data_IF_696249061176
#
_entry.id   IF_696249061176
#
_cell.length_a   1.000
_cell.length_b   1.000
_cell.length_c   1.000
_cell.angle_alpha   90.00
_cell.angle_beta   90.00
_cell.angle_gamma   90.00
#
_symmetry.space_group_name_H-M   'P 1'
#
loop_
_entity.id
_entity.type
_entity.pdbx_description
1 polymer ?
#
# COMPACT_ATOMS: atom_id res chain seq x y z
N UNK A 1 3.48 -1.13 -4.94
CA UNK A 1 2.79 -2.47 -5.11
C UNK A 1 3.10 -2.90 -6.45
N UNK A 2 2.20 -1.97 -7.15
CA UNK A 2 1.74 -2.82 -8.99
C UNK A 2 3.46 -2.84 -9.55
N UNK A 3 4.27 -1.90 -9.06
CA UNK A 3 5.29 -1.51 -10.15
C UNK A 3 6.43 -3.19 -9.78
N UNK A 4 6.19 -3.58 -8.25
CA UNK A 4 7.31 -4.51 -8.17
C UNK A 4 7.05 -5.83 -9.18
N UNK A 5 6.12 -6.78 -9.23
CA UNK A 5 5.51 -7.72 -10.17
C UNK A 5 6.27 -7.83 -11.59
N UNK A 6 6.36 -6.29 -12.11
CA UNK A 6 6.52 -5.77 -14.11
C UNK A 6 8.15 -6.62 -13.79
N UNK A 7 9.02 -6.23 -13.05
CA UNK A 7 10.22 -6.92 -13.21
C UNK A 7 10.07 -9.02 -13.13
N UNK A 8 9.17 -9.10 -12.62
CA UNK A 8 9.30 -10.80 -12.37
C UNK A 8 8.36 -11.28 -12.86
N UNK A 9 7.18 -10.34 -13.67
CA UNK A 9 5.94 -11.05 -14.66
C UNK A 9 6.30 -10.32 -16.10
N UNK A 10 7.38 -10.27 -16.56
CA UNK A 10 7.04 -9.65 -17.68
C UNK A 10 6.60 -8.45 -17.99
N UNK A 11 4.88 -8.13 -16.65
CA UNK A 11 3.84 -7.27 -17.07
C UNK A 11 3.97 -5.41 -17.11
N UNK A 12 3.49 -4.81 -17.48
CA UNK A 12 3.03 -3.95 -16.87
C UNK A 12 2.59 -3.30 -15.85
N UNK A 13 2.15 -2.08 -15.00
CA UNK A 13 2.59 -1.80 -14.40
C UNK A 13 0.70 -1.53 -14.44
N UNK A 14 0.11 -1.31 -15.06
CA UNK A 14 -1.51 -1.12 -15.78
C UNK A 14 -1.72 -2.09 -16.72
N UNK A 15 -1.56 -3.41 -16.23
CA UNK A 15 -1.81 -4.80 -16.54
C UNK A 15 -3.21 -4.40 -15.79
N UNK A 16 -4.10 -5.14 -16.83
CA UNK A 16 -5.67 -5.61 -16.35
C UNK A 16 -6.63 -4.69 -15.67
N UNK A 17 -6.41 -3.30 -16.38
CA UNK A 17 -6.84 -1.99 -15.77
C UNK A 17 -8.32 -1.91 -15.18
N UNK A 18 -9.20 -2.94 -16.37
CA UNK A 18 -10.65 -2.84 -15.81
C UNK A 18 -10.78 -3.92 -14.53
N UNK A 19 -10.25 -4.99 -14.42
CA UNK A 19 -9.68 -5.72 -12.84
C UNK A 19 -9.61 -4.82 -11.95
N UNK A 20 -8.34 -3.78 -12.19
CA UNK A 20 -7.80 -3.08 -10.93
C UNK A 20 -9.17 -1.94 -10.94
N UNK A 21 -9.47 -1.36 -11.76
CA UNK A 21 -10.43 -0.60 -11.33
C UNK A 21 -11.88 -1.19 -10.37
N UNK A 22 -11.87 -2.44 -10.99
CA UNK A 22 -13.25 -3.12 -10.20
C UNK A 22 -12.84 -3.11 -8.64
N UNK A 23 -11.55 -4.29 -8.33
CA UNK A 23 -11.16 -4.28 -6.79
C UNK A 23 -10.96 -3.13 -6.04
N UNK A 24 -10.49 -1.95 -6.88
CA UNK A 24 -10.05 -0.85 -5.81
C UNK A 24 -11.08 -0.21 -5.52
N UNK A 25 -12.41 -0.53 -6.36
CA UNK A 25 -13.66 0.43 -6.34
C UNK A 25 -14.25 0.12 -5.42
N UNK A 26 -14.40 -1.77 -5.09
CA UNK A 26 -15.05 -2.55 -4.21
C UNK A 26 -14.19 -2.17 -3.09
N UNK A 27 -12.85 -2.34 -2.86
CA UNK A 27 -11.85 -1.61 -1.24
C UNK A 27 -12.24 -0.72 -0.98
N UNK A 28 -12.41 0.53 -1.91
CA UNK A 28 -12.96 2.08 -1.43
C UNK A 28 -14.34 2.03 -0.69
N UNK A 29 -15.38 1.02 -1.55
CA UNK A 29 -16.78 1.53 -1.08
C UNK A 29 -16.90 0.58 0.21
N UNK A 30 -16.21 -0.68 0.33
CA UNK A 30 -16.13 -1.23 1.77
C UNK A 30 -15.35 -0.62 3.00
N UNK A 31 -14.30 0.36 2.80
CA UNK A 31 -13.54 0.78 4.03
C UNK A 31 -15.04 1.67 3.67
N UNK A 32 -15.32 2.77 2.97
CA UNK A 32 -16.27 4.42 2.91
C UNK A 32 -17.24 3.35 3.79
N UNK A 33 -18.14 2.53 3.57
CA UNK A 33 -19.31 2.26 4.24
C UNK A 33 -18.79 1.50 5.83
N UNK A 34 -17.46 0.96 6.09
CA UNK A 34 -17.18 0.85 7.49
C UNK A 34 -16.87 1.90 8.16
N UNK A 35 -16.41 3.44 7.44
CA UNK A 35 -16.38 4.39 8.23
C UNK A 35 -17.53 5.11 8.39
N UNK A 36 -18.28 5.22 7.15
CA UNK A 36 -19.66 5.95 7.77
C UNK A 36 -20.81 5.02 9.20
N UNK A 37 -20.38 3.51 8.92
CA UNK A 37 -21.47 3.02 9.64
C UNK A 37 -20.48 3.10 11.42
N UNK A 38 -19.12 3.23 11.56
CA UNK A 38 -18.59 3.97 12.78
C UNK A 38 -18.79 4.58 13.29
N UNK A 39 -18.82 5.92 12.29
CA UNK A 39 -19.26 6.94 12.87
C UNK A 39 -20.78 7.59 13.36
N UNK A 40 -21.62 6.59 12.40
CA UNK A 40 -22.97 6.23 13.18
C UNK A 40 -22.98 5.69 14.70
N UNK A 41 -22.13 4.95 14.95
CA UNK A 41 -22.20 3.77 15.84
C UNK A 41 -21.42 4.85 17.05
N UNK A 42 -20.56 5.75 16.73
CA UNK A 42 -19.78 6.92 18.22
C UNK A 42 -20.77 7.83 18.16
N UNK A 43 -21.58 8.32 17.11
CA UNK A 43 -22.74 9.17 17.37
C UNK A 43 -23.75 8.51 18.41
N UNK A 44 -24.30 7.38 17.96
CA UNK A 44 -25.18 6.91 19.11
C UNK A 44 -24.88 6.31 20.81
N UNK A 45 -23.17 6.55 20.84
CA UNK A 45 -22.43 6.34 22.13
C UNK A 45 -22.43 7.66 22.86
N UNK A 46 -23.16 8.80 21.83
CA UNK A 46 -22.14 10.16 22.21
C UNK A 46 -20.92 10.49 22.31
N UNK A 47 -20.29 9.57 22.04
CA UNK A 47 -18.50 9.90 21.11
C UNK A 47 -18.43 11.33 20.41
N UNK A 48 -17.65 11.86 20.99
CA UNK A 48 -17.01 13.48 20.27
C UNK A 48 -15.74 13.52 20.23
N UNK A 49 -15.21 13.94 19.35
CA UNK A 49 -13.77 14.46 18.80
C UNK A 49 -13.31 15.09 19.74
N UNK A 50 -12.03 14.88 20.67
CA UNK A 50 -10.82 15.49 21.74
C UNK A 50 -10.12 15.71 21.32
N UNK A 51 -9.46 16.65 21.08
CA UNK A 51 -7.79 16.97 20.66
C UNK A 51 -7.23 17.26 21.52
N UNK A 52 -5.83 16.82 21.69
CA UNK A 52 -5.02 17.28 23.14
C UNK A 52 -4.78 18.81 22.23
N UNK A 53 -4.15 19.12 23.24
CA UNK A 53 -3.59 21.09 23.12
C UNK A 53 -2.30 20.96 21.86
N UNK A 54 -1.74 20.12 21.49
CA UNK A 54 -0.89 19.85 20.29
C UNK A 54 -1.45 20.25 18.73
N UNK A 55 -2.90 19.40 18.92
CA UNK A 55 -3.37 19.10 17.82
C UNK A 55 -4.42 19.86 17.58
N UNK A 56 -5.38 21.03 18.83
CA UNK A 56 -5.90 21.60 18.46
C UNK A 56 -4.97 23.10 18.16
N UNK A 57 -3.64 23.31 18.70
CA UNK A 57 -2.69 24.25 18.01
C UNK A 57 -2.35 24.37 16.51
N UNK A 58 -2.01 22.99 16.07
CA UNK A 58 -2.21 23.14 14.57
C UNK A 58 -3.39 23.30 13.65
N UNK A 59 -4.09 22.25 14.24
CA UNK A 59 -5.75 23.01 13.95
C UNK A 59 -5.52 24.34 13.10
N UNK A 60 -5.51 25.61 14.94
CA UNK A 60 -5.56 26.95 14.79
C UNK A 60 -4.27 27.59 13.62
N UNK A 61 -3.32 27.02 13.77
CA UNK A 61 -2.36 27.56 12.58
C UNK A 61 -2.56 27.18 11.11
N UNK A 62 -3.58 25.87 10.64
CA UNK A 62 -3.73 25.58 9.44
C UNK A 62 -4.75 26.76 9.30
N UNK A 63 -5.87 26.84 10.25
CA UNK A 63 -6.79 27.85 9.91
C UNK A 63 -6.51 29.54 9.49
N UNK A 64 -5.17 29.80 10.23
CA UNK A 64 -4.72 31.02 9.99
C UNK A 64 -4.27 31.52 8.49
N UNK A 65 -3.67 30.30 7.99
CA UNK A 65 -3.37 29.61 6.53
C UNK A 65 -3.45 30.19 5.40
N UNK A 66 -3.40 31.26 4.76
CA UNK A 66 -4.40 31.28 3.34
C UNK A 66 -4.08 29.67 2.50
N UNK A 67 -5.38 29.25 2.45
CA UNK A 67 -5.36 28.33 1.28
C UNK A 67 -5.23 28.56 -0.56
N UNK A 68 -4.22 28.12 -0.83
CA UNK A 68 -4.45 28.42 -2.65
C UNK A 68 -5.64 27.97 -3.12
N UNK A 69 -5.96 28.12 -4.10
CA UNK A 69 -6.91 27.66 -5.23
C UNK A 69 -6.70 26.18 -5.45
N UNK A 70 -7.44 25.60 -4.66
CA UNK A 70 -7.54 24.20 -4.74
C UNK A 70 -7.36 23.29 -6.11
N UNK A 71 -8.06 23.96 -6.95
CA UNK A 71 -7.74 23.57 -8.41
C UNK A 71 -6.78 22.89 -8.88
N UNK A 72 -5.92 24.03 -8.50
CA UNK A 72 -4.40 24.25 -9.19
C UNK A 72 -3.32 23.24 -8.64
N UNK A 73 -3.98 22.53 -7.11
CA UNK A 73 -3.18 21.56 -6.57
C UNK A 73 -3.17 20.10 -7.14
N UNK A 74 -4.13 19.82 -8.07
CA UNK A 74 -4.90 18.58 -8.91
C UNK A 74 -3.60 18.51 -9.76
N UNK A 75 -3.17 20.04 -10.65
CA UNK A 75 -2.21 19.91 -11.71
C UNK A 75 -1.24 18.79 -11.86
N UNK A 76 -0.16 18.77 -10.73
CA UNK A 76 0.98 17.90 -10.37
C UNK A 76 0.23 16.33 -10.65
N UNK A 77 -0.90 16.50 -9.61
CA UNK A 77 -1.27 14.61 -9.14
C UNK A 77 -1.66 14.36 -11.34
N UNK A 78 -2.49 15.11 -11.93
CA UNK A 78 -2.79 14.87 -13.11
C UNK A 78 -1.04 14.39 -14.11
N UNK A 79 -0.70 15.13 -13.58
CA UNK A 79 0.36 15.22 -14.59
C UNK A 79 1.43 14.16 -14.25
N UNK A 80 1.35 13.31 -13.26
CA UNK A 80 1.67 11.96 -12.73
C UNK A 80 0.93 10.92 -13.17
N UNK A 81 -0.82 10.78 -12.59
CA UNK A 81 -1.79 9.73 -13.29
C UNK A 81 -1.88 9.53 -14.51
N UNK A 82 -2.08 10.41 -15.00
CA UNK A 82 -2.46 10.86 -17.04
C UNK A 82 -1.52 9.75 -17.05
N UNK A 83 -0.40 10.48 -17.42
CA UNK A 83 0.06 9.64 -18.57
C UNK A 83 0.96 8.38 -18.12
N UNK A 84 0.52 7.51 -16.83
CA UNK A 84 0.74 6.34 -16.37
C UNK A 84 -0.16 5.66 -17.30
N UNK A 85 -1.46 5.95 -17.34
CA UNK A 85 -2.15 5.47 -18.74
C UNK A 85 -1.84 5.16 -19.75
N UNK A 86 -1.08 5.93 -20.03
CA UNK A 86 -0.30 5.76 -21.52
C UNK A 86 0.58 4.79 -21.29
N UNK A 87 0.98 4.44 -20.47
CA UNK A 87 2.41 3.68 -20.39
C UNK A 87 3.75 4.91 -20.16
N UNK A 88 3.55 5.80 -20.06
CA UNK A 88 4.86 6.58 -19.90
C UNK A 88 5.70 5.68 -18.54
N UNK A 89 6.75 5.89 -18.44
CA UNK A 89 7.71 5.08 -16.88
C UNK A 89 7.19 5.74 -15.86
N UNK A 90 7.03 5.37 -15.18
CA UNK A 90 7.08 6.15 -13.76
C UNK A 90 8.00 6.91 -13.14
N UNK A 91 9.21 7.25 -13.15
CA UNK A 91 10.18 7.93 -12.98
C UNK A 91 9.83 9.51 -13.73
N UNK A 92 9.88 9.36 -14.95
CA UNK A 92 9.29 10.52 -16.20
C UNK A 92 8.02 11.07 -15.22
N UNK A 93 7.21 10.22 -15.15
CA UNK A 93 5.79 10.78 -14.27
C UNK A 93 6.02 11.70 -13.01
N UNK A 94 6.45 11.01 -12.14
CA UNK A 94 6.82 11.79 -11.00
C UNK A 94 8.10 12.63 -11.19
N UNK A 95 9.16 12.64 -12.41
CA UNK A 95 9.50 13.96 -12.09
C UNK A 95 8.57 15.18 -13.19
N UNK A 96 7.90 14.70 -13.72
CA UNK A 96 6.72 15.84 -14.64
C UNK A 96 5.79 16.44 -13.41
N UNK A 97 5.27 15.58 -12.06
CA UNK A 97 4.80 16.23 -10.99
C UNK A 97 5.77 16.66 -10.38
N UNK A 98 6.69 16.73 -9.99
CA UNK A 98 7.91 17.36 -9.06
C UNK A 98 8.21 18.51 -9.75
N UNK A 99 8.69 18.65 -11.08
CA UNK A 99 9.09 20.08 -12.25
C UNK A 99 7.48 20.97 -11.65
N UNK A 100 6.51 20.42 -11.79
CA UNK A 100 5.19 21.07 -12.22
C UNK A 100 4.85 21.48 -10.28
N UNK A 101 5.08 20.80 -9.59
CA UNK A 101 5.46 21.62 -8.23
C UNK A 101 6.00 22.55 -7.81
N UNK A 102 7.41 22.39 -8.91
CA UNK A 102 8.54 23.05 -8.11
C UNK A 102 7.81 25.12 -9.12
N UNK A 103 7.95 24.44 -10.08
CA UNK A 103 7.12 25.64 -10.77
C UNK A 103 5.96 26.53 -10.72
N UNK A 104 4.50 25.75 -10.26
CA UNK A 104 4.02 26.40 -9.27
C UNK A 104 3.56 27.32 -8.15
N UNK A 105 4.54 26.51 -7.27
CA UNK A 105 4.94 26.75 -5.79
C UNK A 105 5.99 27.22 -5.65
N UNK A 106 6.79 27.89 -6.88
CA UNK A 106 8.03 28.32 -5.99
C UNK A 106 7.98 29.37 -5.01
N UNK A 107 7.29 30.11 -5.79
CA UNK A 107 6.93 32.00 -4.73
C UNK A 107 6.47 31.66 -3.83
N UNK A 108 5.96 30.43 -3.40
CA UNK A 108 5.23 29.91 -1.75
C UNK A 108 5.89 29.48 -1.08
N UNK A 109 7.33 29.20 -1.32
CA UNK A 109 8.13 28.02 -0.57
C UNK A 109 9.03 29.07 -0.33
N UNK A 110 9.56 29.13 0.66
CA UNK A 110 10.34 30.10 1.93
C UNK A 110 11.28 29.88 1.76
N UNK A 111 11.45 28.50 2.70
CA UNK A 111 12.99 27.80 2.54
C UNK A 111 13.17 26.48 1.66
N UNK A 112 13.65 26.56 0.21
CA UNK A 112 13.64 25.66 -0.89
C UNK A 112 14.26 24.60 -0.34
N UNK A 113 15.53 25.19 0.39
CA UNK A 113 16.63 23.80 0.52
C UNK A 113 16.10 23.61 1.52
N UNK A 114 15.83 23.52 2.52
CA UNK A 114 15.22 23.02 3.85
C UNK A 114 13.84 21.80 3.89
N UNK A 115 13.05 22.19 2.71
CA UNK A 115 12.15 21.11 1.86
C UNK A 115 13.24 19.98 1.27
N UNK A 116 13.48 20.64 0.56
CA UNK A 116 14.44 19.27 -0.18
C UNK A 116 15.28 18.85 0.44
N UNK A 117 15.86 19.42 1.50
CA UNK A 117 16.40 18.25 2.31
C UNK A 117 15.71 17.14 3.40
N UNK A 118 14.28 17.76 3.48
CA UNK A 118 13.68 16.94 4.76
C UNK A 118 13.21 16.04 3.47
N UNK A 119 12.48 16.36 1.98
CA UNK A 119 12.34 15.32 0.79
C UNK A 119 13.51 14.50 0.47
N UNK A 120 14.73 14.70 0.65
CA UNK A 120 15.85 13.59 0.35
C UNK A 120 15.84 12.59 1.69
N UNK A 121 15.60 13.38 2.81
CA UNK A 121 15.84 12.61 4.51
C UNK A 121 14.37 11.61 4.35
N UNK A 122 13.37 12.03 3.93
CA UNK A 122 12.40 11.01 4.01
C UNK A 122 12.50 9.89 3.10
N UNK A 123 12.70 10.43 1.45
CA UNK A 123 13.10 9.19 0.61
C UNK A 123 14.51 8.41 1.24
N UNK A 124 15.12 8.56 1.53
CA UNK A 124 16.75 8.04 2.13
C UNK A 124 16.26 6.85 3.46
N UNK A 125 15.20 7.15 4.17
CA UNK A 125 14.31 6.51 5.50
C UNK A 125 13.35 5.33 4.12
N UNK A 126 12.56 5.88 3.55
CA UNK A 126 12.03 4.99 2.55
C UNK A 126 13.10 3.77 2.14
N UNK A 127 14.06 4.41 0.97
CA UNK A 127 15.20 3.32 0.80
C UNK A 127 15.48 2.47 1.68
N UNK A 128 16.29 2.85 3.13
CA UNK A 128 16.76 2.18 4.32
C UNK A 128 15.69 1.10 4.23
N UNK A 129 14.51 1.43 4.95
CA UNK A 129 13.32 0.36 5.22
C UNK A 129 13.21 -0.64 4.17
N UNK A 130 13.55 0.05 2.87
CA UNK A 130 12.76 -1.06 2.00
C UNK A 130 14.50 -2.37 1.82
N UNK A 131 15.26 -1.60 1.95
CA UNK A 131 16.27 -2.45 1.70
C UNK A 131 16.75 -3.57 3.06
N UNK A 132 16.31 -3.27 3.91
CA UNK A 132 16.69 -3.66 5.72
C UNK A 132 15.29 -4.90 5.18
N UNK A 133 14.24 -4.67 4.62
CA UNK A 133 13.40 -5.88 4.63
C UNK A 133 13.86 -6.87 3.59
N UNK A 134 14.50 -6.17 2.31
CA UNK A 134 14.72 -7.25 1.55
C UNK A 134 16.17 -8.33 1.79
N UNK A 135 16.94 -7.04 2.50
CA UNK A 135 17.88 -7.47 3.29
C UNK A 135 17.66 -9.01 4.46
N UNK A 136 16.82 -8.57 5.38
CA UNK A 136 16.14 -9.80 6.47
C UNK A 136 15.54 -10.91 5.04
N UNK A 137 14.66 -10.64 4.46
CA UNK A 137 14.34 -11.22 3.63
C UNK A 137 15.23 -12.55 2.86
N UNK A 138 16.68 -12.16 2.71
CA UNK A 138 17.81 -12.90 2.07
C UNK A 138 18.05 -13.73 2.94
N UNK A 139 18.44 -13.21 4.46
CA UNK A 139 18.50 -14.43 5.26
C UNK A 139 17.41 -15.12 5.72
N UNK A 140 16.16 -14.94 5.79
CA UNK A 140 15.33 -15.43 6.38
C UNK A 140 15.07 -16.78 5.41
N UNK A 141 15.25 -16.72 3.91
CA UNK A 141 15.83 -17.48 2.94
C UNK A 141 16.37 -18.68 3.09
N UNK A 142 17.31 -18.73 4.39
CA UNK A 142 18.54 -19.50 4.29
C UNK A 142 17.57 -20.54 5.73
N UNK A 143 16.54 -20.45 6.31
CA UNK A 143 16.38 -20.63 7.50
C UNK A 143 15.20 -21.54 6.87
N UNK A 144 15.02 -22.47 7.99
CA UNK A 144 14.15 -23.73 7.78
C UNK A 144 12.57 -23.05 7.84
N UNK A 145 12.40 -22.55 9.01
CA UNK A 145 11.00 -22.01 8.54
C UNK A 145 10.24 -21.45 7.35
N UNK A 146 11.56 -20.68 6.96
CA UNK A 146 11.38 -20.14 5.55
C UNK A 146 10.91 -21.59 4.26
N UNK A 147 11.57 -22.61 4.05
CA UNK A 147 11.01 -23.58 3.49
C UNK A 147 10.19 -24.45 3.88
N UNK A 148 9.90 -24.08 4.80
CA UNK A 148 8.41 -24.81 5.92
C UNK A 148 7.07 -24.10 5.34
N UNK A 149 6.95 -22.66 5.23
CA UNK A 149 6.46 -21.77 5.12
C UNK A 149 6.15 -22.21 3.35
N UNK A 150 7.06 -22.36 3.07
CA UNK A 150 7.05 -22.17 1.29
C UNK A 150 6.21 -23.32 1.03
N UNK A 151 6.98 -24.60 1.88
CA UNK A 151 6.03 -25.81 1.21
C UNK A 151 4.76 -26.04 1.89
N UNK A 152 4.46 -25.12 2.79
CA UNK A 152 2.78 -25.27 3.02
C UNK A 152 2.14 -24.76 2.50
N UNK A 153 2.44 -23.53 1.24
CA UNK A 153 2.23 -22.92 0.38
C UNK A 153 1.67 -23.39 -0.50
N UNK A 154 2.82 -24.34 -0.95
CA UNK A 154 2.95 -25.03 -2.33
C UNK A 154 1.94 -26.45 -1.87
N UNK A 155 2.03 -26.86 -0.98
CA UNK A 155 1.17 -28.04 -1.18
C UNK A 155 -0.35 -28.11 -0.69
N UNK A 156 -0.36 -26.77 -0.61
CA UNK A 156 -1.94 -26.61 -0.56
C UNK A 156 -2.37 -27.39 -1.65
N UNK A 157 -3.19 -28.47 -0.99
CA UNK A 157 -4.22 -28.53 -2.89
C UNK A 157 -5.44 -27.79 -3.18
N UNK A 158 -5.60 -27.68 -4.06
CA UNK A 158 -6.65 -27.01 -4.99
C UNK A 158 -6.34 -25.75 -6.31
N UNK A 159 -6.84 -24.71 -6.25
CA UNK A 159 -6.72 -23.70 -6.70
C UNK A 159 -5.37 -23.17 -6.92
N UNK A 160 -4.68 -22.79 -7.74
CA UNK A 160 -3.32 -22.59 -7.73
C UNK A 160 -3.12 -20.97 -7.65
N UNK A 161 -4.57 -20.51 -7.86
CA UNK A 161 -4.65 -18.63 -7.28
C UNK A 161 -4.67 -18.77 -5.62
N UNK A 162 -5.57 -19.73 -5.40
CA UNK A 162 -5.20 -19.69 -4.16
C UNK A 162 -4.06 -20.21 -3.06
N UNK A 163 -3.92 -20.74 -3.46
CA UNK A 163 -2.12 -21.51 -2.52
C UNK A 163 -0.98 -20.27 -3.15
N UNK A 164 -1.38 -19.70 -4.35
CA UNK A 164 -0.41 -18.76 -4.54
C UNK A 164 -0.68 -17.24 -3.68
N UNK A 165 -1.98 -16.99 -3.61
CA UNK A 165 -2.41 -15.87 -2.88
C UNK A 165 -2.56 -16.24 -0.88
N UNK A 166 -2.43 -17.27 -0.66
CA UNK A 166 -1.68 -17.89 0.82
C UNK A 166 -0.13 -17.42 1.20
N UNK A 167 0.31 -17.78 0.10
CA UNK A 167 1.94 -17.69 -0.10
C UNK A 167 2.11 -16.54 0.52
N UNK A 168 1.62 -15.66 -0.42
CA UNK A 168 1.63 -14.77 -1.23
C UNK A 168 1.86 -13.53 0.59
N UNK A 169 0.66 -13.52 0.81
CA UNK A 169 -0.39 -13.02 2.20
C UNK A 169 0.44 -13.70 3.57
N UNK A 170 1.08 -14.86 3.45
CA UNK A 170 2.07 -15.33 4.67
C UNK A 170 3.33 -14.55 4.92
N UNK A 171 3.65 -14.82 3.62
CA UNK A 171 5.66 -13.63 3.77
C UNK A 171 5.06 -12.41 4.06
N UNK A 172 4.11 -11.69 3.35
CA UNK A 172 3.85 -10.58 3.61
C UNK A 172 3.46 -10.16 5.12
N UNK A 173 2.54 -11.18 5.61
CA UNK A 173 2.75 -10.76 7.27
C UNK A 173 3.77 -11.43 7.68
N UNK A 174 4.46 -11.82 7.90
CA UNK A 174 5.58 -12.59 8.66
C UNK A 174 7.28 -11.67 8.14
N UNK A 175 6.59 -10.66 7.13
CA UNK A 175 7.65 -9.53 6.92
C UNK A 175 7.09 -8.20 7.80
N UNK A 176 6.10 -8.38 7.46
CA UNK A 176 5.16 -6.76 8.48
C UNK A 176 5.46 -5.94 6.87
N UNK A 177 5.76 -6.35 5.95
CA UNK A 177 5.37 -5.22 4.96
C UNK A 177 5.01 -6.11 3.56
N UNK A 178 4.02 -5.48 2.77
CA UNK A 178 3.55 -5.58 1.82
C UNK A 178 4.66 -5.97 0.39
N UNK A 179 5.66 -4.87 0.36
CA UNK A 179 6.09 -4.50 -0.61
C UNK A 179 7.65 -5.91 -0.56
N UNK A 180 7.22 -5.56 0.73
CA UNK A 180 9.23 -6.60 0.87
C UNK A 180 8.34 -8.18 1.11
N UNK A 181 7.46 -9.02 1.22
CA UNK A 181 6.76 -9.93 1.05
C UNK A 181 5.92 -10.38 -0.19
N UNK A 182 6.12 -9.04 -0.75
CA UNK A 182 5.57 -9.62 -2.48
C UNK A 182 6.75 -9.69 -3.35
N UNK A 183 7.83 -9.21 -2.98
CA UNK A 183 9.25 -9.12 -3.50
C UNK A 183 9.56 -10.67 -2.93
N UNK A 184 9.53 -11.37 -1.85
CA UNK A 184 10.08 -12.32 -1.44
C UNK A 184 9.01 -13.58 -2.26
N UNK A 185 7.69 -13.62 -2.12
CA UNK A 185 6.56 -14.41 -2.95
C UNK A 185 7.09 -14.45 -4.44
N UNK A 186 7.17 -13.30 -5.09
CA UNK A 186 7.44 -13.47 -6.75
C UNK A 186 9.01 -13.87 -7.07
N UNK A 187 10.25 -13.88 -6.24
CA UNK A 187 11.03 -14.63 -6.03
C UNK A 187 10.98 -15.47 -6.24
N UNK A 188 9.96 -16.46 -5.07
CA UNK A 188 10.42 -17.68 -5.15
C UNK A 188 9.38 -18.58 -5.18
N UNK A 189 7.65 -18.03 -5.36
CA UNK A 189 6.53 -19.01 -5.96
C UNK A 189 6.22 -18.77 -7.26
N UNK A 190 6.71 -17.30 -7.70
CA UNK A 190 6.01 -16.97 -9.39
C UNK A 190 6.51 -17.69 -10.27
N UNK A 191 7.90 -18.77 -10.21
CA UNK A 191 8.47 -19.69 -11.44
C UNK A 191 7.36 -20.39 -11.67
N UNK A 192 7.46 -20.93 -10.35
CA UNK A 192 6.63 -22.54 -10.22
C UNK A 192 5.07 -22.20 -10.80
N UNK A 193 4.28 -21.31 -10.57
CA UNK A 193 2.82 -21.02 -11.21
C UNK A 193 3.14 -20.31 -12.24
N UNK A 194 4.06 -19.78 -13.15
CA UNK A 194 4.53 -19.87 -14.44
C UNK A 194 4.29 -20.95 -15.14
N UNK A 195 5.11 -21.72 -14.86
CA UNK A 195 5.16 -23.26 -15.54
C UNK A 195 4.13 -23.95 -15.20
N UNK A 196 3.28 -23.78 -14.12
CA UNK A 196 1.67 -24.61 -14.20
C UNK A 196 1.05 -23.75 -15.23
N UNK A 197 1.48 -22.50 -15.95
CA UNK A 197 0.76 -21.98 -16.90
C UNK A 197 -0.47 -20.88 -16.90
N UNK A 198 -0.41 -20.56 -15.30
CA UNK A 198 -1.14 -19.08 -15.09
C UNK A 198 -0.66 -17.64 -15.78
N UNK A 199 -1.67 -17.45 -16.69
CA UNK A 199 -1.71 -16.25 -17.01
C UNK A 199 -0.48 -15.09 -16.21
N UNK A 200 0.42 -14.52 -16.52
CA UNK A 200 1.20 -13.33 -15.72
C UNK A 200 0.54 -12.12 -15.74
N UNK A 201 -0.47 -11.33 -16.34
CA UNK A 201 -0.93 -10.19 -15.85
C UNK A 201 -2.42 -10.87 -14.74
N UNK A 202 -2.99 -12.41 -14.62
CA UNK A 202 -3.31 -12.60 -13.63
C UNK A 202 -2.67 -12.74 -12.01
N UNK A 203 -1.45 -13.36 -12.04
CA UNK A 203 -0.58 -13.31 -11.44
C UNK A 203 0.01 -11.97 -10.70
N UNK A 204 0.31 -11.31 -12.04
CA UNK A 204 0.56 -10.38 -11.06
C UNK A 204 -0.35 -9.47 -10.25
N UNK A 205 -1.90 -9.51 -10.49
CA UNK A 205 -3.10 -8.61 -9.81
C UNK A 205 -3.17 -9.63 -8.67
N UNK A 206 -3.04 -10.87 -8.61
CA UNK A 206 -3.68 -11.88 -7.07
C UNK A 206 -2.68 -11.47 -6.55
N UNK A 207 -0.92 -11.50 -6.55
CA UNK A 207 -0.08 -11.02 -6.10
C UNK A 207 -0.18 -9.60 -5.08
N UNK A 208 -0.51 -8.38 -6.48
CA UNK A 208 -0.84 -7.11 -5.38
C UNK A 208 -1.56 -7.21 -4.93
N UNK A 209 -3.14 -8.05 -4.80
CA UNK A 209 -3.86 -8.27 -3.55
C UNK A 209 -3.82 -8.35 -2.83
N UNK A 210 -3.09 -9.41 -2.66
CA UNK A 210 -2.52 -11.13 -2.00
C UNK A 210 -1.62 -9.77 -0.36
N UNK A 211 -0.06 -9.57 -0.89
CA UNK A 211 0.45 -8.74 -0.27
C UNK A 211 0.07 -7.73 0.85
N UNK A 212 -1.25 -7.15 0.37
CA UNK A 212 -1.71 -5.87 1.19
C UNK A 212 -2.90 -6.75 2.39
N UNK A 213 -2.77 -7.86 2.42
CA UNK A 213 -3.93 -8.76 3.36
C UNK A 213 -3.44 -8.71 4.98
N UNK A 214 -1.97 -9.65 5.07
CA UNK A 214 -1.63 -9.46 6.49
C UNK A 214 -0.22 -8.63 6.33
N UNK A 215 0.21 -8.18 5.72
CA UNK A 215 1.13 -6.93 5.98
C UNK A 215 0.94 -5.96 7.04
N UNK A 216 -0.46 -5.93 7.69
CA UNK A 216 -0.68 -4.65 8.03
C UNK A 216 -1.41 -5.39 9.39
N UNK A 217 -0.66 -6.33 10.01
CA UNK A 217 -0.47 -6.95 11.36
C UNK A 217 0.26 -5.92 12.11
N UNK A 218 -0.44 -5.94 13.46
CA UNK A 218 0.43 -4.98 14.78
C UNK A 218 1.89 -4.98 14.31
N UNK A 219 2.90 -5.44 14.11
CA UNK A 219 3.79 -4.85 13.84
C UNK A 219 4.36 -4.64 12.77
N UNK A 220 3.44 -4.25 11.75
CA UNK A 220 4.06 -3.23 10.90
C UNK A 220 4.27 -1.89 10.79
N UNK A 221 5.29 -1.24 10.76
CA UNK A 221 5.81 0.09 11.38
C UNK A 221 4.90 1.11 10.24
N UNK A 222 4.18 1.21 9.13
CA UNK A 222 3.65 1.93 8.71
C UNK A 222 1.85 2.00 9.91
N UNK A 223 1.53 1.02 10.12
CA UNK A 223 0.69 1.17 10.94
C UNK A 223 0.97 2.08 12.76
N UNK A 224 2.36 1.02 13.14
CA UNK A 224 2.83 2.27 14.25
C UNK A 224 2.64 3.20 14.03
N UNK A 225 3.42 4.08 12.72
CA UNK A 225 3.39 5.30 12.50
C UNK A 225 2.04 6.28 12.59
N UNK A 226 1.29 5.56 12.14
CA UNK A 226 -0.54 6.02 11.61
C UNK A 226 -1.12 5.94 13.18
N UNK A 227 -0.66 4.98 14.23
CA UNK A 227 -1.05 5.02 15.45
C UNK A 227 -0.30 6.29 15.74
N UNK A 228 0.78 6.63 16.20
CA UNK A 228 1.79 7.85 16.72
C UNK A 228 0.99 8.60 16.19
N UNK A 229 1.10 8.88 14.67
CA UNK A 229 0.38 10.48 14.36
C UNK A 229 -1.06 10.80 14.48
N UNK A 230 -1.92 9.54 15.21
CA UNK A 230 -3.20 9.68 15.62
C UNK A 230 -2.64 10.47 17.46
N UNK A 231 -2.05 10.05 17.75
CA UNK A 231 -1.73 10.13 19.42
C UNK A 231 -2.35 8.71 19.46
N UNK A 232 -2.43 7.27 19.47
CA UNK A 232 -3.84 6.57 19.40
C UNK A 232 -2.29 5.27 19.73
N UNK A 233 -2.86 4.59 20.81
CA UNK A 233 -2.20 3.52 20.97
C UNK A 233 -2.76 2.36 20.30
N UNK A 234 -2.39 0.84 20.40
CA UNK A 234 -2.21 -0.57 19.24
C UNK A 234 -3.86 -0.70 19.94
N UNK A 235 -4.25 -0.41 21.06
CA UNK A 235 -5.56 -0.83 22.28
C UNK A 235 -6.19 -0.03 21.61
N UNK A 236 -6.43 1.29 21.51
CA UNK A 236 -7.31 2.21 20.95
C UNK A 236 -7.43 2.31 19.62
N UNK A 237 -6.79 2.39 18.55
CA UNK A 237 -7.06 2.23 17.20
C UNK A 237 -6.91 1.48 16.58
N UNK A 238 -5.64 0.19 16.67
CA UNK A 238 -5.69 -0.69 15.45
C UNK A 238 -6.84 -1.83 15.41
N UNK A 239 -8.08 -1.77 16.02
CA UNK A 239 -8.84 -2.24 15.97
C UNK A 239 -9.78 -2.16 14.48
N UNK A 240 -9.45 -1.01 14.45
CA UNK A 240 -10.20 -0.08 13.29
C UNK A 240 -9.52 -0.32 12.10
N UNK A 241 -8.10 -0.36 11.97
CA UNK A 241 -7.12 -0.40 10.99
C UNK A 241 -7.11 -2.32 10.72
N UNK A 242 -7.16 -2.77 11.40
CA UNK A 242 -7.43 -4.36 11.37
C UNK A 242 -9.01 -4.93 10.58
N UNK A 243 -9.91 -4.09 10.84
CA UNK A 243 -11.17 -4.28 10.05
C UNK A 243 -10.80 -3.77 8.96
N UNK A 244 -10.40 -2.68 8.40
CA UNK A 244 -10.25 -1.76 6.98
C UNK A 244 -9.02 -2.90 6.62
N UNK A 245 -7.81 -2.69 7.14
CA UNK A 245 -6.49 -2.97 6.35
C UNK A 245 -6.83 -4.84 6.15
N UNK A 246 -6.83 -5.56 7.33
CA UNK A 246 -7.01 -6.95 7.04
C UNK A 246 -8.04 -7.84 6.38
N UNK A 247 -9.07 -7.32 7.15
CA UNK A 247 -10.31 -8.10 7.00
C UNK A 247 -11.03 -7.55 5.62
N UNK A 248 -10.89 -6.31 5.69
CA UNK A 248 -11.17 -5.45 4.25
C UNK A 248 -10.66 -6.55 3.08
N UNK A 249 -8.99 -6.44 2.79
CA UNK A 249 -8.06 -6.62 1.96
C UNK A 249 -8.37 -8.24 1.93
N UNK A 250 -8.74 -9.17 2.82
CA UNK A 250 -9.48 -10.55 2.48
C UNK A 250 -10.42 -10.24 1.64
N UNK A 251 -11.28 -10.05 1.96
CA UNK A 251 -12.73 -9.63 1.35
C UNK A 251 -12.41 -9.42 -0.22
N UNK A 252 -11.55 -8.22 -0.59
CA UNK A 252 -11.21 -8.27 -1.84
C UNK A 252 -10.68 -9.19 -2.75
N UNK A 253 -9.43 -9.66 -1.65
CA UNK A 253 -9.04 -10.86 -2.34
C UNK A 253 -9.60 -11.82 -2.83
N UNK A 254 -10.62 -12.41 -2.02
CA UNK A 254 -11.30 -13.34 -2.67
C UNK A 254 -12.13 -13.10 -3.78
N UNK A 255 -12.42 -11.65 -3.36
CA UNK A 255 -13.33 -11.05 -5.23
C UNK A 255 -12.37 -11.26 -6.38
N UNK A 256 -11.12 -10.99 -6.25
CA UNK A 256 -9.42 -11.15 -7.18
C UNK A 256 -9.58 -12.40 -7.33
N UNK A 257 -9.47 -12.89 -6.65
CA UNK A 257 -9.65 -14.64 -7.04
C UNK A 257 -10.84 -15.22 -7.98
N UNK A 258 -11.79 -15.01 -7.77
CA UNK A 258 -13.35 -15.33 -8.23
C UNK A 258 -13.43 -14.37 -9.20
N UNK A 259 -13.27 -13.15 -9.91
CA UNK A 259 -12.59 -12.41 -10.99
C UNK A 259 -11.75 -13.22 -12.09
N UNK A 260 -10.89 -13.79 -11.88
CA UNK A 260 -9.89 -14.28 -12.11
C UNK A 260 -9.97 -15.70 -12.61
N UNK A 261 -11.03 -16.53 -11.84
CA UNK A 261 -11.31 -17.64 -12.32
C UNK A 261 -12.38 -18.48 -13.46
#
# INVERSE_FOLDING_TARGET
VNNIPVKYLGTSATVLPVYSAIIAGSFFLLALFYCLWQEKVARKKGEHFSADAATLKMMAEYEQKEHGNGAIAFIPLALVVIPLFFGVNVLYTLLMGWISIAILYWNKIDNKIEILNCGVSDAMGAIVATSAVVGFGGVAKLTAGYTTLVNVATSMGGSPLISFSLGTALLSGACGSGSGGLTLALETLAPRYLEMGINPGVLHKIASAACITLDSLPHNGVMVTVLACCGLTHKEGYKHLFAITVVGSIIILIEAIVLAS
#
